data_IF_423479894881
#
_entry.id   IF_423479894881
#
_cell.length_a   1.000
_cell.length_b   1.000
_cell.length_c   1.000
_cell.angle_alpha   90.00
_cell.angle_beta   90.00
_cell.angle_gamma   90.00
#
_symmetry.space_group_name_H-M   'P 1'
#
loop_
_entity.id
_entity.type
_entity.pdbx_description
1 polymer ?
#
# COMPACT_ATOMS: atom_id res chain seq x y z
N UNK A 1 8.01 -17.83 19.48
CA UNK A 1 7.68 -16.08 18.76
C UNK A 1 6.48 -15.59 19.53
N UNK A 2 5.87 -14.42 19.86
CA UNK A 2 5.08 -13.56 20.21
C UNK A 2 4.30 -13.45 19.00
N UNK A 3 3.09 -14.42 18.83
CA UNK A 3 2.62 -13.66 17.41
C UNK A 3 1.97 -12.05 18.39
N UNK A 4 2.64 -11.06 17.38
CA UNK A 4 2.02 -9.70 17.60
C UNK A 4 0.43 -9.83 17.21
N UNK A 5 -0.28 -9.36 17.53
CA UNK A 5 -1.92 -8.83 17.36
C UNK A 5 -2.10 -8.15 16.26
N UNK A 6 -2.98 -8.54 15.67
CA UNK A 6 -3.10 -7.71 14.20
C UNK A 6 -3.57 -6.30 14.48
N UNK A 7 -3.90 -6.44 15.93
CA UNK A 7 -4.80 -5.21 16.55
C UNK A 7 -3.40 -3.92 17.02
N UNK A 8 -2.41 -4.84 17.44
CA UNK A 8 -1.60 -4.07 18.28
C UNK A 8 -0.55 -3.20 16.89
N UNK A 9 -0.82 -4.32 15.49
CA UNK A 9 -0.04 -3.90 14.27
C UNK A 9 -0.74 -2.63 13.49
N UNK A 10 -2.10 -2.92 13.58
CA UNK A 10 -3.20 -1.76 13.31
C UNK A 10 -2.83 -0.49 14.07
N UNK A 11 -2.58 -0.51 15.35
CA UNK A 11 -2.80 1.08 16.20
C UNK A 11 -1.19 1.38 15.89
N UNK A 12 -0.24 0.55 15.67
CA UNK A 12 1.16 1.02 15.33
C UNK A 12 1.06 2.11 14.29
N UNK A 13 0.21 1.49 13.24
CA UNK A 13 0.09 1.75 11.79
C UNK A 13 -0.94 3.61 11.93
N UNK A 14 -1.39 3.04 12.46
CA UNK A 14 -3.10 4.32 12.88
C UNK A 14 -1.97 5.34 12.78
N UNK A 15 -1.27 5.00 14.03
CA UNK A 15 -0.81 6.26 15.23
C UNK A 15 0.96 7.03 14.18
N UNK A 16 1.46 6.10 13.47
CA UNK A 16 2.19 6.47 12.78
C UNK A 16 2.33 7.58 11.14
N UNK A 17 0.10 7.14 11.27
CA UNK A 17 -0.42 8.33 10.35
C UNK A 17 0.06 9.66 10.03
N UNK A 18 0.77 9.99 9.28
CA UNK A 18 1.46 11.69 9.16
C UNK A 18 -0.06 12.47 9.18
N UNK A 19 0.23 13.52 8.91
CA UNK A 19 -0.58 14.69 8.91
C UNK A 19 -0.54 15.12 7.79
N UNK A 20 -1.76 14.99 6.87
CA UNK A 20 -2.09 15.46 5.43
C UNK A 20 -2.45 16.40 4.71
N UNK A 21 -3.18 17.32 5.67
CA UNK A 21 -4.01 18.72 5.40
C UNK A 21 -5.20 18.27 4.54
N UNK A 22 -5.90 19.36 4.01
CA UNK A 22 -7.05 19.15 3.51
C UNK A 22 -6.97 19.01 2.24
N UNK A 23 -5.99 19.55 1.11
CA UNK A 23 -5.99 19.68 -0.33
C UNK A 23 -4.76 19.32 -0.52
N UNK A 24 -3.64 18.75 -0.17
CA UNK A 24 -2.66 18.69 -0.53
C UNK A 24 -2.23 17.10 -1.05
N UNK A 25 -2.76 16.56 -2.81
CA UNK A 25 -1.97 15.61 -3.31
C UNK A 25 -1.04 15.04 -3.34
N UNK A 26 0.13 15.62 -2.80
CA UNK A 26 1.87 15.33 -2.98
C UNK A 26 1.64 14.96 -1.30
N UNK A 27 1.43 15.74 -0.28
CA UNK A 27 1.42 14.99 1.00
C UNK A 27 0.12 13.42 1.21
N UNK A 28 -0.62 13.32 0.74
CA UNK A 28 -1.63 12.32 0.36
C UNK A 28 -0.82 10.92 0.11
N UNK A 29 0.15 10.95 -1.29
CA UNK A 29 0.56 10.31 -1.64
C UNK A 29 1.86 9.82 -0.87
N UNK A 30 2.53 11.08 -0.32
CA UNK A 30 3.59 10.83 0.49
C UNK A 30 3.44 9.50 1.81
N UNK A 31 2.27 9.74 2.87
CA UNK A 31 1.64 9.38 3.29
C UNK A 31 1.27 8.10 3.29
N UNK A 32 0.95 7.59 2.10
CA UNK A 32 0.32 6.26 1.62
C UNK A 32 1.50 5.99 1.74
N UNK A 33 2.90 5.71 1.02
CA UNK A 33 4.52 5.68 0.54
C UNK A 33 4.57 5.12 2.23
N UNK A 34 4.55 6.34 3.37
CA UNK A 34 5.01 6.04 4.35
C UNK A 34 4.37 4.94 5.24
N UNK A 35 3.26 4.65 5.38
CA UNK A 35 2.56 3.62 5.90
C UNK A 35 2.83 2.31 5.65
N UNK A 36 3.11 2.35 3.89
CA UNK A 36 2.69 0.68 3.51
C UNK A 36 4.58 0.53 3.59
N UNK A 37 5.53 1.86 3.30
CA UNK A 37 6.80 1.10 3.90
C UNK A 37 6.99 0.47 5.23
N UNK A 38 6.02 1.11 6.63
CA UNK A 38 5.79 0.52 7.40
C UNK A 38 5.88 -0.71 7.66
N UNK A 39 4.98 -0.71 7.00
CA UNK A 39 3.93 -2.27 6.91
C UNK A 39 4.85 -2.97 6.27
N UNK A 40 5.64 -3.03 5.30
CA UNK A 40 6.62 -3.45 4.74
C UNK A 40 7.64 -3.81 5.97
N UNK A 41 8.20 -3.14 6.24
CA UNK A 41 9.22 -2.99 7.67
C UNK A 41 8.16 -3.81 8.42
N UNK A 42 7.56 -4.30 8.89
CA UNK A 42 6.49 -5.29 9.64
C UNK A 42 6.83 -6.67 9.31
N UNK A 43 6.46 -6.75 7.75
CA UNK A 43 6.71 -7.92 7.16
C UNK A 43 7.67 -8.57 6.97
N UNK A 44 9.17 -7.91 6.94
CA UNK A 44 10.43 -7.89 6.99
C UNK A 44 11.38 -8.00 7.99
N UNK A 45 10.56 -7.87 9.21
CA UNK A 45 10.72 -8.17 10.68
C UNK A 45 10.14 -9.16 11.18
N UNK A 46 9.64 -10.00 10.51
CA UNK A 46 8.40 -11.44 10.95
C UNK A 46 7.50 -11.10 12.02
N UNK A 47 7.35 -9.59 12.13
CA UNK A 47 6.09 -9.26 12.87
C UNK A 47 4.69 -9.17 12.78
N UNK A 48 4.18 -9.34 11.37
CA UNK A 48 3.44 -9.54 10.82
C UNK A 48 3.62 -10.27 9.21
N UNK A 49 2.71 -11.15 9.07
CA UNK A 49 2.55 -12.00 7.64
C UNK A 49 2.10 -10.98 6.81
N UNK A 50 2.25 -11.13 5.01
CA UNK A 50 1.48 -10.54 4.02
C UNK A 50 -0.02 -10.68 3.98
N UNK A 51 -0.39 -11.53 4.80
CA UNK A 51 -2.05 -11.66 4.61
C UNK A 51 -2.21 -10.65 5.75
N UNK A 52 -2.03 -10.79 6.77
CA UNK A 52 -2.16 -9.55 8.16
C UNK A 52 -1.59 -8.61 7.18
N UNK A 53 -0.99 -7.79 7.12
CA UNK A 53 -0.14 -6.65 6.10
C UNK A 53 -1.30 -6.20 5.31
N UNK A 54 -2.22 -6.87 4.61
CA UNK A 54 -3.07 -6.54 3.70
C UNK A 54 -4.72 -6.29 4.39
N UNK A 55 -4.86 -7.26 5.34
CA UNK A 55 -5.89 -6.84 6.03
C UNK A 55 -5.60 -5.56 6.89
N UNK A 56 -4.58 -5.56 7.89
CA UNK A 56 -4.33 -4.09 8.37
C UNK A 56 -4.31 -2.98 7.27
N UNK A 57 -3.91 -2.83 6.33
CA UNK A 57 -4.24 -1.81 5.23
C UNK A 57 -5.83 -1.51 5.07
N UNK A 58 -6.94 -2.97 4.41
CA UNK A 58 -8.18 -3.21 4.29
C UNK A 58 -8.87 -2.38 5.38
N UNK A 59 -8.48 -2.29 6.96
CA UNK A 59 -8.93 -1.76 8.19
C UNK A 59 -8.69 -0.57 7.93
N UNK A 60 -7.33 -0.31 8.05
CA UNK A 60 -6.94 1.41 7.95
C UNK A 60 -7.78 2.32 6.98
N UNK A 61 -8.00 1.70 5.68
CA UNK A 61 -8.81 2.03 4.35
C UNK A 61 -10.15 2.53 5.28
N UNK A 62 -10.92 1.37 5.92
CA UNK A 62 -12.20 1.24 6.44
C UNK A 62 -12.23 2.87 7.45
N UNK A 63 -10.91 2.45 8.52
CA UNK A 63 -11.19 3.02 9.94
C UNK A 63 -10.44 4.44 9.51
N UNK A 64 -9.52 4.82 9.20
CA UNK A 64 -8.60 6.07 9.33
C UNK A 64 -9.26 6.98 8.14
N UNK A 65 -9.77 8.21 8.24
CA UNK A 65 -10.45 8.81 6.71
C UNK A 65 -9.02 9.21 6.53
N UNK A 66 -7.94 9.59 7.22
CA UNK A 66 -6.80 10.12 6.19
C UNK A 66 -6.12 8.78 5.23
N UNK A 67 -5.83 7.99 6.30
CA UNK A 67 -4.96 6.63 5.23
C UNK A 67 -6.45 6.36 4.20
N UNK A 68 -7.06 6.81 4.03
CA UNK A 68 -8.42 6.20 3.66
C UNK A 68 -8.37 7.48 1.59
N UNK A 69 -7.61 8.73 2.23
CA UNK A 69 -8.14 9.75 1.89
C UNK A 69 -6.39 9.81 0.58
N UNK A 70 -5.47 9.30 1.31
CA UNK A 70 -4.71 8.87 0.84
C UNK A 70 -4.24 7.71 -0.03
N UNK A 71 -4.69 6.62 0.29
CA UNK A 71 -4.98 5.52 -0.31
C UNK A 71 -5.54 6.25 -1.71
N UNK A 72 -6.67 6.44 -1.65
CA UNK A 72 -7.67 6.77 -2.72
C UNK A 72 -7.04 7.61 -3.69
N UNK A 73 -5.79 8.67 -3.45
CA UNK A 73 -5.71 9.59 -4.28
C UNK A 73 -4.40 8.82 -4.54
N UNK A 74 -3.53 8.17 -4.32
CA UNK A 74 -2.13 6.91 -4.60
C UNK A 74 -3.10 6.00 -6.21
N UNK A 75 -4.05 5.91 -5.72
CA UNK A 75 -4.86 4.87 -6.25
C UNK A 75 -5.06 5.97 -7.52
N UNK A 76 -5.80 7.02 -7.78
CA UNK A 76 -6.00 7.36 -8.78
C UNK A 76 -4.94 8.20 -9.60
N UNK A 77 -3.40 8.20 -8.88
CA UNK A 77 -2.52 9.00 -9.24
C UNK A 77 -1.59 7.65 -9.58
N UNK A 78 -1.64 6.30 -9.68
CA UNK A 78 -1.12 5.27 -9.82
C UNK A 78 0.37 5.70 -11.61
N UNK A 79 -0.42 5.97 -12.33
CA UNK A 79 -0.43 5.88 -13.61
C UNK A 79 0.77 6.96 -13.96
N UNK A 80 0.94 7.66 -13.11
CA UNK A 80 1.51 9.23 -12.64
C UNK A 80 3.28 8.96 -12.12
N UNK A 81 2.98 7.75 -11.37
CA UNK A 81 4.08 7.04 -10.51
C UNK A 81 5.05 6.47 -11.23
N UNK A 82 6.83 6.70 -10.60
CA UNK A 82 7.52 6.32 -11.48
C UNK A 82 8.11 4.73 -10.63
N UNK A 83 8.50 3.89 -11.48
CA UNK A 83 8.63 2.83 -10.82
C UNK A 83 9.40 2.41 -9.88
N UNK A 84 8.62 1.61 -8.62
CA UNK A 84 9.57 1.54 -7.05
C UNK A 84 9.63 2.46 -6.35
N UNK A 85 8.64 3.70 -6.55
CA UNK A 85 8.29 4.48 -5.75
C UNK A 85 7.16 3.99 -4.17
N UNK A 86 6.55 3.11 -4.96
CA UNK A 86 6.19 1.75 -3.75
C UNK A 86 6.37 0.64 -3.22
N UNK A 87 6.55 0.21 -1.58
CA UNK A 87 6.84 -0.93 -1.27
C UNK A 87 6.00 -1.97 -1.86
N UNK A 88 6.42 -3.02 -2.14
CA UNK A 88 5.89 -4.41 -2.61
C UNK A 88 4.36 -4.37 -2.39
N UNK A 89 4.24 -4.57 -0.71
CA UNK A 89 3.13 -4.66 -0.03
C UNK A 89 2.08 -3.54 -0.55
N UNK A 90 2.30 -2.39 -0.79
CA UNK A 90 1.98 -0.89 -1.09
C UNK A 90 1.57 -0.99 -2.23
N UNK A 91 2.30 -1.76 -3.39
CA UNK A 91 1.87 -2.06 -4.73
C UNK A 91 0.69 -3.34 -4.86
N UNK A 92 0.95 -3.95 -4.32
CA UNK A 92 0.00 -5.02 -4.08
C UNK A 92 -1.54 -4.52 -3.79
N UNK A 93 -1.55 -3.65 -2.56
CA UNK A 93 -2.56 -3.14 -2.22
C UNK A 93 -3.36 -2.15 -2.95
N UNK A 94 -2.68 -1.20 -3.68
CA UNK A 94 -3.15 -0.22 -4.06
C UNK A 94 -3.55 -0.72 -5.58
N UNK A 95 -3.19 -1.85 -6.52
CA UNK A 95 -3.76 -2.47 -7.42
C UNK A 95 -4.77 -3.07 -7.26
N UNK A 96 -5.40 -3.56 -5.58
CA UNK A 96 -7.04 -4.29 -5.51
C UNK A 96 -7.53 -2.68 -5.16
N UNK A 97 -7.07 -1.83 -5.04
CA UNK A 97 -8.13 -0.75 -4.74
C UNK A 97 -8.69 -0.35 -5.75
N UNK A 98 -7.70 0.00 -6.67
CA UNK A 98 -7.55 0.34 -8.48
C UNK A 98 -8.81 -0.20 -9.08
N UNK A 99 -8.69 -1.70 -8.68
CA UNK A 99 -9.72 -2.82 -9.58
C UNK A 99 -11.30 -2.52 -8.75
N UNK A 100 -11.05 -2.45 -7.49
CA UNK A 100 -12.46 -2.10 -6.70
C UNK A 100 -12.91 -0.72 -6.79
N UNK A 101 -11.89 -0.05 -7.54
CA UNK A 101 -12.41 1.34 -7.97
C UNK A 101 -13.00 1.14 -9.72
N UNK A 102 -12.93 0.17 -10.21
CA UNK A 102 -13.17 0.08 -11.97
C UNK A 102 -12.48 1.13 -12.40
N UNK A 103 -11.08 1.09 -11.97
CA UNK A 103 -9.37 1.91 -12.66
C UNK A 103 -9.42 1.68 -13.69
N UNK A 104 -8.61 2.08 -15.02
CA UNK A 104 -8.11 1.61 -16.12
C UNK A 104 -6.66 0.94 -15.53
N UNK A 105 -6.50 0.08 -16.05
CA UNK A 105 -4.96 -0.41 -16.07
C UNK A 105 -3.94 0.14 -16.22
N UNK A 106 -2.82 0.33 -15.44
CA UNK A 106 -1.68 0.51 -15.43
C UNK A 106 -0.44 0.29 -16.03
N UNK A 107 0.74 0.69 -16.57
CA UNK A 107 2.14 0.06 -16.18
C UNK A 107 2.69 -0.45 -15.46
N UNK A 108 2.39 -0.81 -14.32
CA UNK A 108 2.00 -1.12 -12.54
C UNK A 108 1.40 -2.55 -12.62
N UNK A 109 0.71 -3.27 -13.16
CA UNK A 109 -0.63 -4.00 -13.40
C UNK A 109 0.01 -5.06 -13.86
N UNK A 110 0.89 -4.51 -14.90
CA UNK A 110 1.41 -5.96 -16.14
C UNK A 110 1.96 -6.54 -15.42
N UNK A 111 1.39 -7.59 -15.13
CA UNK A 111 2.58 -8.96 -14.04
C UNK A 111 4.08 -8.88 -15.09
N UNK A 112 4.89 -9.25 -14.27
CA UNK A 112 6.22 -9.37 -15.03
C UNK A 112 5.77 -10.59 -15.57
N UNK A 113 5.78 -10.77 -17.12
CA UNK A 113 5.58 -11.76 -18.14
C UNK A 113 7.26 -12.11 -17.45
N UNK A 114 7.27 -13.55 -16.89
CA UNK A 114 8.37 -14.65 -16.71
C UNK A 114 9.21 -14.59 -18.11
N UNK A 115 9.79 -13.62 -18.51
CA UNK A 115 10.39 -13.19 -19.78
C UNK A 115 11.56 -14.89 -20.00
N UNK A 116 11.23 -15.77 -19.59
CA UNK A 116 11.66 -16.88 -19.88
C UNK A 116 11.63 -17.74 -20.77
N UNK A 117 11.37 -17.02 -22.53
CA UNK A 117 12.18 -18.28 -23.29
C UNK A 117 12.82 -17.40 -24.28
N UNK A 118 14.30 -17.46 -23.85
CA UNK A 118 15.15 -17.29 -24.93
C UNK A 118 15.19 -18.82 -25.80
N UNK A 119 15.67 -18.66 -26.93
CA UNK A 119 16.12 -19.95 -27.68
C UNK A 119 15.44 -21.00 -27.78
N UNK A 120 15.37 -21.87 -29.44
CA UNK A 120 16.31 -21.61 -30.41
C UNK A 120 15.13 -21.28 -31.67
#
# INVERSE_FOLDING_TARGET
MQEEDPTEAFEKLRKSMPSIGFINRKKRIKAYIQITNIAEYMLSTEEISEDQALFILSLLMRKCADFQKAATMTALGLNSMGKGVLSPIGLKFILEIRKNLSLPKTHHSDEIIDSEEKSD
#
